data_IF_557316990978
#
_entry.id   IF_557316990978
#
_cell.length_a   1.000
_cell.length_b   1.000
_cell.length_c   1.000
_cell.angle_alpha   90.00
_cell.angle_beta   90.00
_cell.angle_gamma   90.00
#
_symmetry.space_group_name_H-M   'P 1'
#
loop_
_entity.id
_entity.type
_entity.pdbx_description
1 polymer ?
#
# COMPACT_ATOMS: atom_id res chain seq x y z
N UNK A 1 -23.10 19.59 0.31
CA UNK A 1 -22.77 19.40 -0.76
C UNK A 1 -21.00 20.05 -1.25
N UNK A 2 -19.72 19.12 -1.53
CA UNK A 2 -18.43 19.59 -1.36
C UNK A 2 -18.68 21.19 -3.01
N UNK A 3 -18.01 21.74 -2.46
CA UNK A 3 -17.56 23.05 -3.99
C UNK A 3 -16.63 22.79 -4.81
N UNK A 4 -17.38 23.01 -5.88
CA UNK A 4 -16.13 22.35 -7.28
C UNK A 4 -15.31 23.25 -7.55
N UNK A 5 -15.11 24.33 -6.39
CA UNK A 5 -13.78 25.32 -6.84
C UNK A 5 -12.45 24.92 -5.82
N UNK A 6 -12.88 24.13 -4.64
CA UNK A 6 -11.87 23.84 -3.99
C UNK A 6 -10.59 22.66 -4.66
N UNK A 7 -9.46 23.33 -4.74
CA UNK A 7 -8.66 22.32 -5.08
C UNK A 7 -7.72 21.68 -4.05
N UNK A 8 -7.54 20.37 -4.06
CA UNK A 8 -6.62 20.05 -2.39
C UNK A 8 -5.53 20.63 -2.98
N UNK A 9 -4.72 20.75 -1.49
CA UNK A 9 -3.75 21.56 -1.20
C UNK A 9 -2.85 20.40 -1.15
N UNK A 10 -1.92 20.69 -2.54
CA UNK A 10 -0.93 19.06 -2.81
C UNK A 10 0.06 19.87 -1.56
N UNK A 11 0.84 18.80 -0.63
CA UNK A 11 1.68 18.75 -0.05
C UNK A 11 3.27 19.31 -0.60
N UNK A 12 3.43 19.82 0.05
CA UNK A 12 4.75 20.75 -0.62
C UNK A 12 6.22 19.61 -0.27
N UNK A 13 6.94 19.42 -1.86
CA UNK A 13 7.96 18.54 -1.87
C UNK A 13 9.15 18.89 -0.50
N UNK A 14 9.58 17.79 0.31
CA UNK A 14 10.46 17.98 1.38
C UNK A 14 11.72 17.86 0.49
N UNK A 15 12.17 19.05 0.93
CA UNK A 15 14.08 19.45 0.05
C UNK A 15 15.17 17.86 0.08
N UNK A 16 15.56 17.09 -0.54
CA UNK A 16 16.57 16.51 -0.68
C UNK A 16 17.28 16.11 0.69
N UNK A 17 17.42 15.48 1.70
CA UNK A 17 18.19 15.10 2.45
C UNK A 17 19.66 15.31 2.05
N UNK A 18 20.36 16.10 2.02
CA UNK A 18 22.06 16.02 2.08
C UNK A 18 22.87 14.74 2.70
N UNK A 19 23.04 13.58 2.16
CA UNK A 19 23.46 12.22 2.44
C UNK A 19 24.86 12.81 3.12
N UNK A 20 25.87 12.66 4.22
CA UNK A 20 27.20 13.23 4.89
C UNK A 20 27.47 11.56 5.21
N UNK A 21 28.52 11.05 4.17
CA UNK A 21 29.25 10.26 4.25
C UNK A 21 30.44 10.14 5.86
N UNK A 22 30.59 9.61 6.47
CA UNK A 22 31.62 9.23 7.68
C UNK A 22 31.63 8.02 7.63
N UNK A 23 33.21 8.44 7.76
CA UNK A 23 33.84 6.67 7.64
C UNK A 23 33.88 6.09 8.69
N UNK A 24 33.70 4.82 8.71
CA UNK A 24 33.14 3.65 9.71
C UNK A 24 34.71 3.20 9.82
N UNK A 25 35.47 3.57 11.49
CA UNK A 25 36.25 3.00 12.05
C UNK A 25 36.42 1.49 11.65
N UNK A 26 37.14 1.11 11.03
CA UNK A 26 37.01 -0.87 10.95
C UNK A 26 37.60 -0.93 12.36
N UNK A 27 36.63 -1.28 13.59
CA UNK A 27 36.93 -2.72 14.22
C UNK A 27 37.48 -3.85 14.12
N UNK A 28 38.67 -4.02 15.25
CA UNK A 28 39.08 -5.84 14.65
C UNK A 28 37.91 -6.71 14.99
N UNK A 29 38.22 -7.91 14.11
CA UNK A 29 37.57 -9.19 13.76
C UNK A 29 37.15 -9.75 15.08
N UNK A 30 36.01 -9.72 15.22
CA UNK A 30 35.26 -10.78 16.48
C UNK A 30 33.91 -11.51 15.74
N UNK A 31 34.39 -12.80 15.71
CA UNK A 31 33.63 -13.82 15.10
C UNK A 31 32.69 -13.80 15.55
N UNK A 32 31.41 -13.40 15.47
CA UNK A 32 29.86 -13.54 15.13
C UNK A 32 29.13 -14.18 14.33
N UNK A 33 29.30 -15.57 13.70
CA UNK A 33 29.04 -16.28 12.95
C UNK A 33 27.67 -17.23 13.09
N UNK A 34 26.90 -16.51 13.81
CA UNK A 34 25.08 -17.30 13.83
C UNK A 34 24.39 -16.63 13.73
N UNK A 35 24.27 -14.98 14.29
CA UNK A 35 23.03 -14.43 14.17
C UNK A 35 21.97 -13.07 12.93
N UNK A 36 22.90 -12.89 12.30
CA UNK A 36 23.01 -11.78 10.63
C UNK A 36 22.44 -13.10 10.44
N UNK A 37 22.29 -14.35 10.21
CA UNK A 37 21.77 -15.19 9.03
C UNK A 37 20.27 -15.47 9.04
N UNK A 38 19.89 -15.16 10.59
CA UNK A 38 18.18 -15.43 10.89
C UNK A 38 17.49 -14.45 10.70
N UNK A 39 18.22 -13.01 10.82
CA UNK A 39 17.34 -11.47 11.15
C UNK A 39 17.10 -11.28 9.04
N UNK A 40 18.10 -11.70 8.33
CA UNK A 40 18.21 -11.72 6.96
C UNK A 40 16.91 -12.44 6.51
N UNK A 41 16.71 -13.44 6.95
CA UNK A 41 15.54 -14.58 6.50
C UNK A 41 14.49 -13.93 7.25
N UNK A 42 14.15 -13.32 8.69
CA UNK A 42 12.70 -12.79 8.76
C UNK A 42 12.44 -11.95 8.01
N UNK A 43 13.50 -11.05 7.30
CA UNK A 43 12.83 -9.75 7.25
C UNK A 43 12.91 -10.12 5.32
N UNK A 44 13.14 -11.32 5.30
CA UNK A 44 12.97 -11.61 3.71
C UNK A 44 11.09 -12.54 3.99
N UNK A 45 10.98 -13.07 4.99
CA UNK A 45 9.73 -13.38 4.77
C UNK A 45 8.25 -11.97 5.57
N UNK A 46 8.97 -11.11 6.04
CA UNK A 46 7.84 -10.07 6.29
C UNK A 46 8.01 -9.49 4.87
N UNK A 47 8.54 -9.14 4.28
CA UNK A 47 9.02 -8.41 3.14
C UNK A 47 7.33 -9.80 1.51
N UNK A 48 7.95 -11.05 1.94
CA UNK A 48 7.18 -11.53 1.19
C UNK A 48 5.33 -11.56 1.38
N UNK A 49 5.37 -11.63 2.69
CA UNK A 49 4.14 -11.24 3.91
C UNK A 49 3.33 -10.11 2.97
N UNK A 50 4.07 -8.71 3.46
CA UNK A 50 4.18 -7.78 3.05
C UNK A 50 3.24 -7.56 1.32
N UNK A 51 4.28 -8.01 0.71
CA UNK A 51 3.69 -8.11 -1.29
C UNK A 51 2.22 -9.15 -1.03
N UNK A 52 2.51 -10.18 -0.43
CA UNK A 52 1.33 -10.97 -0.61
C UNK A 52 -0.10 -10.43 -0.21
N UNK A 53 -0.28 -9.19 1.24
CA UNK A 53 -0.91 -8.62 1.31
C UNK A 53 -1.36 -7.65 0.65
N UNK A 54 -0.47 -6.97 0.02
CA UNK A 54 -1.19 -6.30 -0.76
C UNK A 54 -1.26 -6.27 -2.10
N UNK A 55 -0.98 -7.67 -2.75
CA UNK A 55 -1.51 -8.07 -4.04
C UNK A 55 -2.94 -8.55 -3.63
N UNK A 56 -3.53 -9.30 -3.00
CA UNK A 56 -4.75 -9.68 -2.55
C UNK A 56 -5.15 -8.75 -1.98
N UNK A 57 -4.91 -7.53 -1.64
CA UNK A 57 -6.19 -6.44 -1.38
C UNK A 57 -6.29 -5.62 -2.48
N UNK A 58 -5.11 -5.40 -3.69
CA UNK A 58 -5.54 -4.94 -5.08
C UNK A 58 -6.25 -6.02 -5.51
N UNK A 59 -6.79 -7.17 -5.57
CA UNK A 59 -7.08 -8.00 -6.57
C UNK A 59 -9.04 -8.24 -5.89
N UNK A 60 -9.00 -8.06 -4.33
CA UNK A 60 -10.11 -7.74 -3.64
C UNK A 60 -10.81 -6.57 -4.36
N UNK A 61 -10.00 -5.41 -4.05
CA UNK A 61 -10.78 -4.03 -4.77
C UNK A 61 -10.71 -3.89 -6.44
N UNK A 62 -10.42 -4.74 -7.08
CA UNK A 62 -10.45 -5.14 -8.37
C UNK A 62 -11.48 -5.98 -8.58
N UNK A 63 -11.88 -7.18 -7.83
CA UNK A 63 -12.58 -8.31 -7.69
C UNK A 63 -14.02 -7.07 -7.72
N UNK A 64 -13.81 -6.24 -6.20
CA UNK A 64 -15.62 -5.73 -6.07
C UNK A 64 -15.53 -4.48 -6.66
N UNK A 65 -14.66 -3.67 -7.28
CA UNK A 65 -15.11 -2.91 -8.20
C UNK A 65 -15.48 -3.55 -9.53
N UNK A 66 -15.23 -4.01 -10.24
CA UNK A 66 -16.10 -4.65 -11.80
C UNK A 66 -17.14 -5.47 -10.89
N UNK A 67 -17.46 -6.36 -10.17
CA UNK A 67 -18.64 -6.75 -9.88
C UNK A 67 -19.77 -5.99 -9.59
N UNK A 68 -19.15 -4.25 -8.49
CA UNK A 68 -20.20 -3.52 -9.09
C UNK A 68 -20.41 -2.74 -10.15
N UNK A 69 -19.27 -2.64 -10.64
CA UNK A 69 -19.58 -1.84 -12.42
C UNK A 69 -20.20 -3.20 -13.10
N UNK A 70 -20.46 -3.99 -13.25
CA UNK A 70 -20.91 -4.93 -14.19
C UNK A 70 -21.89 -5.77 -13.48
N UNK A 71 -22.93 -5.58 -12.31
CA UNK A 71 -23.39 -5.75 -11.44
C UNK A 71 -24.66 -5.02 -11.89
N UNK A 72 -24.96 -4.00 -12.56
CA UNK A 72 -25.63 -3.08 -12.68
C UNK A 72 -26.59 -3.11 -13.33
N UNK A 73 -26.94 -4.88 -13.44
CA UNK A 73 -27.99 -5.47 -14.48
C UNK A 73 -28.78 -5.99 -12.84
N UNK A 74 -29.05 -5.91 -11.74
CA UNK A 74 -29.58 -5.75 -10.92
C UNK A 74 -30.05 -4.45 -10.07
N UNK A 75 -31.08 -4.28 -11.39
CA UNK A 75 -32.24 -3.44 -10.74
C UNK A 75 -33.11 -4.19 -9.99
N UNK A 76 -32.91 -3.30 -8.36
CA UNK A 76 -34.21 -3.33 -7.70
C UNK A 76 -35.29 -2.53 -7.90
N UNK A 77 -36.46 -2.95 -8.47
CA UNK A 77 -37.57 -2.62 -8.57
C UNK A 77 -37.81 -1.54 -8.11
N UNK A 78 -37.24 -0.17 -8.32
CA UNK A 78 -37.43 0.58 -7.38
C UNK A 78 -39.03 1.17 -7.89
N UNK A 79 -40.30 1.11 -6.94
CA UNK A 79 -41.46 0.82 -7.34
C UNK A 79 -41.63 2.21 -7.70
N UNK A 80 -41.80 2.77 -9.10
CA UNK A 80 -42.57 4.25 -9.60
C UNK A 80 -43.37 4.97 -8.49
N UNK A 81 -43.41 6.03 -8.53
CA UNK A 81 -44.37 6.84 -7.84
C UNK A 81 -45.61 6.84 -7.71
N UNK A 82 -46.04 6.19 -9.24
CA UNK A 82 -47.21 5.99 -9.44
C UNK A 82 -47.91 4.43 -9.75
N UNK A 83 -46.80 3.18 -8.94
CA UNK A 83 -47.13 1.82 -8.34
C UNK A 83 -48.15 0.94 -9.69
N UNK A 84 -47.48 1.10 -10.91
CA UNK A 84 -47.81 -0.37 -11.80
C UNK A 84 -46.71 -1.36 -11.91
#
# INVERSE_FOLDING_TARGET
MGSLTKRPKIPKQVPPVKTIYVNNPTSPEVTAVSTEASEAQVTSEERKESLLRRTRGRLGTIFTGFKGFLSEGEQSTRKTLLGE
#
